data_IF_485509362831
#
_entry.id   IF_485509362831
#
_cell.length_a   1.000
_cell.length_b   1.000
_cell.length_c   1.000
_cell.angle_alpha   90.00
_cell.angle_beta   90.00
_cell.angle_gamma   90.00
#
_symmetry.space_group_name_H-M   'P 1'
#
loop_
_entity.id
_entity.type
_entity.pdbx_description
1 polymer ?
#
# COMPACT_ATOMS: atom_id res chain seq x y z
N UNK A 1 -13.83 10.48 -9.46
CA UNK A 1 -13.81 11.35 -10.33
C UNK A 1 -15.34 12.06 -10.51
N UNK A 2 -16.30 11.11 -11.39
CA UNK A 2 -17.58 11.53 -11.15
C UNK A 2 -18.32 12.55 -9.98
N UNK A 3 -17.89 12.17 -8.92
CA UNK A 3 -18.94 12.86 -7.64
C UNK A 3 -17.69 14.34 -7.01
N UNK A 4 -17.01 14.25 -7.74
CA UNK A 4 -16.19 16.03 -7.52
C UNK A 4 -15.84 16.27 -8.77
N UNK A 5 -16.28 15.86 -9.96
CA UNK A 5 -16.08 16.74 -11.31
C UNK A 5 -14.39 16.20 -11.70
N UNK A 6 -14.01 15.65 -11.23
CA UNK A 6 -12.13 15.59 -11.71
C UNK A 6 -12.48 15.80 -13.12
N UNK A 7 -11.56 16.60 -13.88
CA UNK A 7 -11.41 16.79 -15.40
C UNK A 7 -9.98 17.36 -15.18
N UNK A 8 -9.56 16.59 -16.61
CA UNK A 8 -8.43 17.95 -17.20
C UNK A 8 -8.96 19.39 -17.30
N UNK A 9 -8.20 20.59 -17.17
CA UNK A 9 -8.39 21.69 -17.63
C UNK A 9 -8.58 22.02 -19.27
N UNK A 10 -9.38 22.79 -19.67
CA UNK A 10 -9.42 23.06 -21.55
C UNK A 10 -8.35 23.72 -21.87
N UNK A 11 -7.48 23.98 -20.68
CA UNK A 11 -6.26 24.78 -21.11
C UNK A 11 -4.67 23.99 -20.81
N UNK A 12 -5.13 22.25 -20.50
CA UNK A 12 -3.90 21.68 -19.84
C UNK A 12 -3.73 21.73 -18.51
N UNK A 13 -3.02 20.10 -18.13
CA UNK A 13 -2.50 20.74 -17.03
C UNK A 13 -1.48 19.88 -16.99
N UNK A 14 -0.27 21.20 -16.34
CA UNK A 14 1.00 20.55 -15.83
C UNK A 14 1.51 20.15 -14.57
N UNK A 15 1.68 18.95 -14.22
CA UNK A 15 2.23 18.17 -13.23
C UNK A 15 3.30 18.90 -12.59
N UNK A 16 4.08 19.61 -13.18
CA UNK A 16 5.25 19.65 -12.71
C UNK A 16 4.97 21.33 -12.16
N UNK A 17 3.44 21.75 -11.91
CA UNK A 17 3.05 22.87 -11.52
C UNK A 17 2.48 22.57 -10.05
N UNK A 18 2.17 21.63 -9.65
CA UNK A 18 1.62 20.87 -8.65
C UNK A 18 2.58 21.48 -7.09
N UNK A 19 1.72 22.37 -6.65
CA UNK A 19 2.15 22.60 -4.86
C UNK A 19 1.79 22.00 -3.71
N UNK A 20 0.74 21.23 -3.90
CA UNK A 20 0.46 20.29 -2.82
C UNK A 20 1.50 18.62 -3.09
N UNK A 21 1.90 18.57 -1.59
CA UNK A 21 2.40 17.24 -1.43
C UNK A 21 2.32 15.96 -2.01
N UNK A 22 0.74 16.14 -1.93
CA UNK A 22 0.14 15.37 -2.68
C UNK A 22 0.01 14.80 -3.76
N UNK A 23 -0.66 15.47 -4.44
CA UNK A 23 -0.80 16.18 -6.39
C UNK A 23 0.59 15.60 -6.62
N UNK A 24 1.66 16.21 -5.97
CA UNK A 24 3.57 16.07 -6.40
C UNK A 24 3.49 14.58 -6.79
N UNK A 25 3.53 13.88 -5.36
CA UNK A 25 3.52 12.57 -5.20
C UNK A 25 2.99 11.55 -6.19
N UNK A 26 1.71 11.56 -6.82
CA UNK A 26 0.93 10.94 -7.57
C UNK A 26 0.88 11.05 -8.93
N UNK A 27 1.62 12.21 -8.97
CA UNK A 27 1.97 12.49 -10.45
C UNK A 27 3.43 12.08 -10.79
N UNK A 28 4.08 12.20 -10.07
CA UNK A 28 5.35 11.58 -9.83
C UNK A 28 5.36 10.40 -9.90
N UNK A 29 4.37 9.43 -9.04
CA UNK A 29 4.65 8.42 -9.31
C UNK A 29 3.79 7.31 -10.78
N UNK A 30 2.96 8.08 -11.48
CA UNK A 30 2.10 8.12 -12.46
C UNK A 30 3.01 8.16 -13.28
N UNK A 31 4.09 9.17 -13.51
CA UNK A 31 5.31 9.29 -14.29
C UNK A 31 6.36 7.99 -14.50
N UNK A 32 6.65 7.62 -12.97
CA UNK A 32 8.02 6.39 -12.92
C UNK A 32 6.97 5.12 -13.50
N UNK A 33 5.71 5.16 -13.18
CA UNK A 33 4.86 3.59 -13.73
C UNK A 33 4.95 3.33 -14.74
N UNK A 34 4.89 4.94 -15.63
CA UNK A 34 4.60 4.64 -17.15
C UNK A 34 5.76 4.47 -17.95
N UNK A 35 6.80 4.97 -17.21
CA UNK A 35 8.40 4.96 -18.29
C UNK A 35 8.28 3.36 -17.89
N UNK A 36 8.52 2.66 -15.93
CA UNK A 36 8.79 1.74 -16.33
C UNK A 36 8.29 0.68 -16.81
N UNK A 37 6.83 0.44 -17.19
CA UNK A 37 5.94 0.11 -18.13
C UNK A 37 6.35 0.03 -19.58
N UNK A 38 6.67 1.24 -19.81
CA UNK A 38 7.50 1.41 -21.33
C UNK A 38 8.76 0.93 -21.44
N UNK A 39 9.60 0.24 -20.50
CA UNK A 39 10.83 0.11 -20.61
C UNK A 39 10.83 -1.62 -20.43
N UNK A 40 9.74 -2.07 -19.46
CA UNK A 40 9.48 -3.45 -19.98
C UNK A 40 8.82 -3.77 -20.93
N UNK A 41 7.78 -2.88 -21.55
CA UNK A 41 7.06 -3.53 -23.03
C UNK A 41 8.19 -3.97 -23.97
N UNK A 42 8.97 -2.46 -24.00
CA UNK A 42 10.29 -2.12 -24.93
C UNK A 42 11.24 -3.67 -24.39
N UNK A 43 11.41 -3.93 -23.47
CA UNK A 43 12.14 -5.07 -23.06
C UNK A 43 11.66 -6.41 -23.61
N UNK A 44 10.13 -6.68 -24.08
CA UNK A 44 9.37 -7.79 -23.93
C UNK A 44 8.94 -8.36 -22.44
N UNK A 45 9.14 -7.83 -21.69
CA UNK A 45 8.94 -8.27 -20.38
C UNK A 45 7.06 -7.95 -19.77
N UNK A 46 6.27 -8.09 -20.48
CA UNK A 46 4.86 -7.94 -20.40
C UNK A 46 4.13 -8.54 -18.90
N UNK A 47 4.69 -9.47 -18.88
CA UNK A 47 4.73 -10.23 -17.10
C UNK A 47 4.95 -8.48 -15.90
N UNK A 48 6.01 -8.24 -16.35
CA UNK A 48 6.76 -6.87 -14.74
C UNK A 48 5.77 -5.37 -15.43
N UNK A 49 5.48 -5.60 -16.78
CA UNK A 49 4.79 -4.62 -17.17
C UNK A 49 3.43 -4.67 -16.65
N UNK A 50 2.90 -5.23 -16.48
CA UNK A 50 1.61 -5.67 -15.87
C UNK A 50 1.62 -5.79 -14.71
N UNK A 51 2.53 -6.45 -13.78
CA UNK A 51 3.05 -6.02 -12.39
C UNK A 51 2.97 -4.74 -11.98
N UNK A 52 3.72 -3.65 -13.09
CA UNK A 52 4.31 -2.16 -12.08
C UNK A 52 2.71 -1.39 -12.68
N UNK A 53 1.90 -1.80 -13.77
CA UNK A 53 0.72 -0.58 -13.27
C UNK A 53 -0.30 -1.60 -12.36
N UNK A 54 -0.41 -2.53 -12.48
CA UNK A 54 -1.19 -3.28 -11.00
C UNK A 54 -1.36 -2.67 -9.84
N UNK A 55 0.69 -2.94 -9.50
CA UNK A 55 0.61 -2.22 -8.03
C UNK A 55 0.36 -0.91 -8.18
N UNK A 56 0.74 0.32 -9.10
CA UNK A 56 0.31 1.47 -9.09
C UNK A 56 -0.98 1.33 -9.10
N UNK A 57 -2.11 1.34 -9.60
CA UNK A 57 -3.37 1.52 -9.57
C UNK A 57 -3.93 1.24 -8.70
N UNK A 58 -3.50 -0.13 -7.83
CA UNK A 58 -4.47 -1.03 -6.75
C UNK A 58 -3.48 -0.29 -5.74
N UNK A 59 -2.35 -0.11 -5.55
CA UNK A 59 -1.45 0.05 -4.27
C UNK A 59 -1.12 1.33 -3.81
N UNK A 60 -1.38 2.21 -4.99
CA UNK A 60 -0.75 3.72 -4.67
C UNK A 60 -2.19 4.77 -4.97
N UNK A 61 -2.36 4.28 -6.10
CA UNK A 61 -3.46 4.92 -6.39
C UNK A 61 -5.33 5.16 -5.44
N UNK A 62 -5.45 3.88 -5.75
CA UNK A 62 -6.85 3.40 -5.28
C UNK A 62 -6.51 3.55 -3.60
N UNK A 63 -5.83 2.59 -3.18
CA UNK A 63 -5.29 2.37 -1.82
C UNK A 63 -5.19 3.96 -0.88
N UNK A 64 -4.59 4.82 -1.54
CA UNK A 64 -3.38 5.44 -0.48
C UNK A 64 -4.05 7.04 -1.13
N UNK A 65 -3.93 7.64 -2.72
CA UNK A 65 -3.84 8.91 -2.82
C UNK A 65 -5.28 8.92 -3.00
N UNK A 66 -6.32 8.24 -3.23
CA UNK A 66 -7.96 8.52 -3.29
C UNK A 66 -8.58 8.74 -1.97
N UNK A 67 -8.39 8.09 -1.03
CA UNK A 67 -8.15 8.52 0.78
C UNK A 67 -7.53 9.98 1.22
N UNK A 68 -6.76 10.30 0.60
CA UNK A 68 -5.67 11.05 0.83
C UNK A 68 -6.02 12.27 0.22
N UNK A 69 -7.00 11.83 -0.74
CA UNK A 69 -7.30 13.57 -1.72
C UNK A 69 -8.62 14.11 -1.04
N UNK A 70 -9.38 12.99 -0.78
CA UNK A 70 -11.00 13.26 0.11
C UNK A 70 -11.12 14.75 1.23
N UNK A 71 -10.02 14.29 1.97
CA UNK A 71 -10.49 15.58 2.87
C UNK A 71 -9.88 17.43 2.07
N UNK A 72 -8.94 16.77 1.10
CA UNK A 72 -8.51 18.16 0.34
C UNK A 72 -9.83 18.13 -0.71
N UNK A 73 -10.37 17.72 -1.27
CA UNK A 73 -11.96 17.59 -2.15
C UNK A 73 -12.81 17.97 -1.06
N UNK A 74 -13.32 17.79 -0.27
CA UNK A 74 -14.58 18.04 0.93
C UNK A 74 -13.97 19.26 1.52
N UNK A 75 -12.79 19.80 1.42
CA UNK A 75 -12.39 20.95 2.27
C UNK A 75 -13.04 22.18 1.70
N UNK A 76 -12.37 23.45 2.40
CA UNK A 76 -12.86 25.03 1.61
C UNK A 76 -11.60 25.84 1.09
N UNK A 77 -10.38 25.12 1.18
CA UNK A 77 -9.58 25.64 0.18
C UNK A 77 -10.40 25.31 -1.74
N UNK A 78 -10.33 26.42 -2.31
CA UNK A 78 -11.17 26.01 -3.78
C UNK A 78 -9.77 25.65 -4.95
N UNK A 79 -8.42 26.56 -3.97
CA UNK A 79 -7.46 26.35 -5.63
C UNK A 79 -7.11 24.48 -5.15
N UNK A 80 -6.07 24.44 -3.46
CA UNK A 80 -6.17 22.69 -3.25
C UNK A 80 -7.20 21.88 -3.96
N UNK A 81 -8.54 22.36 -4.09
CA UNK A 81 -9.51 21.59 -4.76
C UNK A 81 -9.44 21.41 -6.46
N UNK A 82 -9.10 22.58 -7.22
CA UNK A 82 -8.72 22.71 -8.61
C UNK A 82 -7.59 21.82 -8.70
N UNK A 83 -6.56 22.21 -7.72
CA UNK A 83 -5.46 21.68 -8.49
C UNK A 83 -5.66 20.14 -8.22
N UNK A 84 -5.89 19.13 -7.26
CA UNK A 84 -6.41 18.24 -6.72
C UNK A 84 -7.35 17.20 -7.91
N UNK A 85 -8.71 17.93 -8.36
CA UNK A 85 -8.78 17.62 -9.29
C UNK A 85 -8.58 16.84 -10.66
N UNK A 86 -7.71 18.27 -10.87
CA UNK A 86 -7.26 18.34 -12.43
C UNK A 86 -6.23 17.24 -12.28
N UNK A 87 -5.24 16.98 -11.06
CA UNK A 87 -4.16 16.00 -10.64
C UNK A 87 -4.96 14.29 -10.88
N UNK A 88 -5.75 14.36 -9.54
CA UNK A 88 -6.83 12.82 -10.36
C UNK A 88 -6.81 12.44 -11.43
N UNK A 89 -7.31 13.85 -12.43
CA UNK A 89 -7.81 13.37 -13.54
C UNK A 89 -6.87 12.98 -14.61
N UNK A 90 -5.66 13.74 -14.72
CA UNK A 90 -4.59 13.49 -14.83
C UNK A 90 -3.54 12.29 -15.41
N UNK A 91 -3.85 11.71 -13.86
CA UNK A 91 -2.98 10.56 -13.07
C UNK A 91 -3.97 9.36 -13.90
N UNK A 92 -5.66 9.82 -13.80
CA UNK A 92 -6.98 8.63 -14.36
C UNK A 92 -6.18 8.75 -16.05
N UNK A 93 -6.07 9.28 -16.77
CA UNK A 93 -5.49 9.85 -18.02
C UNK A 93 -4.27 8.75 -18.41
N UNK A 94 -3.15 9.39 -17.50
CA UNK A 94 -2.10 8.23 -17.70
C UNK A 94 -2.13 6.97 -17.26
N UNK A 95 -2.70 6.75 -16.36
CA UNK A 95 -3.40 5.06 -15.68
C UNK A 95 -4.42 4.75 -16.92
N UNK A 96 -5.00 5.11 -17.68
CA UNK A 96 -5.97 4.77 -18.71
C UNK A 96 -5.22 4.17 -19.87
N UNK A 97 -4.25 4.84 -20.14
CA UNK A 97 -3.29 4.87 -21.60
C UNK A 97 -2.01 3.78 -21.78
N UNK A 98 -1.29 3.75 -20.22
CA UNK A 98 -0.74 2.36 -19.58
C UNK A 98 -1.56 1.08 -19.36
N UNK A 99 -2.60 1.31 -19.57
CA UNK A 99 -3.11 0.43 -18.95
C UNK A 99 -4.08 -0.58 -20.38
N UNK A 100 -3.86 0.17 -21.06
CA UNK A 100 -5.00 -0.32 -22.37
C UNK A 100 -4.02 -1.39 -23.38
N UNK A 101 -2.86 -1.50 -23.19
CA UNK A 101 -2.29 -2.43 -24.43
C UNK A 101 -2.60 -4.00 -23.49
N UNK A 102 -3.12 -3.70 -22.19
CA UNK A 102 -3.47 -5.50 -21.24
C UNK A 102 -5.31 -5.54 -21.06
N UNK A 103 -5.87 -4.07 -21.19
CA UNK A 103 -7.44 -4.39 -21.01
C UNK A 103 -7.99 -3.06 -21.50
N UNK A 104 -7.77 -3.29 -23.37
CA UNK A 104 -8.10 -2.55 -24.48
C UNK A 104 -10.00 -2.20 -24.18
N UNK A 105 -10.49 -2.71 -24.07
CA UNK A 105 -12.02 -2.57 -23.80
C UNK A 105 -12.66 -1.73 -22.95
N UNK A 106 -11.85 -2.23 -21.41
CA UNK A 106 -12.31 -1.27 -20.29
C UNK A 106 -11.97 0.08 -20.34
N UNK A 107 -10.62 0.12 -20.84
CA UNK A 107 -9.87 1.29 -20.47
C UNK A 107 -10.61 2.37 -21.96
N UNK A 108 -10.75 1.95 -23.21
CA UNK A 108 -12.06 2.64 -24.07
C UNK A 108 -13.24 2.82 -23.54
N UNK A 109 -13.83 2.49 -22.47
CA UNK A 109 -15.40 3.00 -21.97
C UNK A 109 -14.57 3.46 -20.95
N UNK A 110 -13.84 3.79 -20.09
CA UNK A 110 -13.78 4.58 -19.27
C UNK A 110 -13.31 6.33 -20.02
N UNK A 111 -12.59 5.92 -21.18
CA UNK A 111 -11.51 6.84 -21.93
C UNK A 111 -12.97 7.58 -21.94
N UNK A 112 -14.07 7.06 -22.85
CA UNK A 112 -15.03 7.81 -23.25
C UNK A 112 -15.54 8.90 -22.38
N UNK A 113 -15.41 8.52 -21.08
CA UNK A 113 -16.41 9.09 -19.95
C UNK A 113 -15.08 10.57 -19.59
N UNK A 114 -14.00 9.65 -19.15
CA UNK A 114 -13.30 10.78 -18.44
C UNK A 114 -11.63 11.37 -18.97
N UNK A 115 -11.38 10.54 -20.18
CA UNK A 115 -10.52 11.10 -21.34
C UNK A 115 -11.03 12.20 -21.91
N UNK A 116 -9.66 12.52 -22.91
CA UNK A 116 -9.39 13.48 -24.72
C UNK A 116 -10.48 12.51 -25.17
N UNK A 117 -10.99 13.38 -26.43
CA UNK A 117 -11.44 13.38 -27.65
C UNK A 117 -10.52 12.15 -28.39
N UNK A 118 -11.62 11.36 -29.03
CA UNK A 118 -11.02 10.02 -29.71
C UNK A 118 -10.86 8.90 -29.38
N UNK A 119 -10.34 7.95 -29.46
CA UNK A 119 -10.05 6.39 -29.10
C UNK A 119 -9.08 6.47 -28.51
N UNK A 120 -8.60 5.64 -27.50
CA UNK A 120 -7.25 5.78 -26.64
C UNK A 120 -6.43 4.74 -27.02
N UNK A 121 -6.81 3.86 -28.37
CA UNK A 121 -6.13 2.99 -28.79
C UNK A 121 -5.04 4.21 -30.08
N UNK A 122 -5.53 5.50 -30.26
CA UNK A 122 -4.66 6.17 -31.03
C UNK A 122 -4.00 7.13 -30.43
N UNK A 123 -4.20 7.25 -29.36
CA UNK A 123 -3.59 8.19 -28.14
C UNK A 123 -2.14 8.01 -27.98
N UNK A 124 -1.44 9.05 -28.13
CA UNK A 124 0.41 8.84 -27.72
C UNK A 124 0.06 8.23 -26.39
N UNK A 125 1.58 7.57 -26.31
CA UNK A 125 2.20 6.81 -25.27
C UNK A 125 2.11 8.04 -24.18
N UNK A 126 1.93 8.12 -22.77
CA UNK A 126 2.51 9.63 -21.80
C UNK A 126 4.20 10.13 -21.52
N UNK A 127 4.94 10.01 -22.73
CA UNK A 127 6.07 10.00 -22.85
C UNK A 127 6.50 11.14 -23.30
N UNK A 128 6.44 12.49 -21.71
CA UNK A 128 6.91 13.53 -22.38
C UNK A 128 6.48 14.44 -21.74
N UNK A 129 4.99 14.26 -20.86
CA UNK A 129 4.12 14.89 -20.32
C UNK A 129 4.26 14.68 -18.81
N UNK A 130 5.28 14.52 -18.55
CA UNK A 130 6.00 13.43 -17.21
C UNK A 130 6.45 13.95 -15.94
N UNK A 131 5.56 14.39 -14.93
CA UNK A 131 6.03 15.17 -14.00
C UNK A 131 7.28 14.35 -13.72
N UNK A 132 8.31 15.03 -13.11
CA UNK A 132 9.74 15.16 -12.76
C UNK A 132 8.84 14.67 -11.26
N UNK A 133 9.77 12.96 -10.77
CA UNK A 133 9.44 13.10 -9.50
C UNK A 133 10.01 13.72 -8.48
N UNK A 134 9.21 14.63 -7.51
CA UNK A 134 9.67 14.98 -6.94
C UNK A 134 10.02 14.07 -5.39
N UNK A 135 11.03 13.86 -5.34
CA UNK A 135 11.76 13.43 -4.18
C UNK A 135 11.35 14.29 -3.19
N UNK A 136 10.93 15.00 -2.63
CA UNK A 136 10.60 15.20 -1.05
C UNK A 136 9.38 15.13 -1.04
N UNK A 137 8.42 15.21 -1.79
CA UNK A 137 7.08 14.49 -1.70
C UNK A 137 6.44 13.44 -1.36
N UNK A 138 8.00 12.69 -2.58
CA UNK A 138 7.57 11.06 -2.03
C UNK A 138 8.02 10.66 -0.85
N UNK A 139 9.07 10.86 -0.50
CA UNK A 139 9.32 10.73 1.15
C UNK A 139 9.07 11.05 2.06
N UNK A 140 8.18 11.76 1.63
CA UNK A 140 7.16 12.23 3.01
C UNK A 140 5.78 11.56 2.54
N UNK A 141 5.22 11.53 1.51
CA UNK A 141 3.77 10.46 1.38
C UNK A 141 4.31 9.09 1.78
N UNK A 142 5.26 8.60 1.02
CA UNK A 142 5.96 7.27 1.52
C UNK A 142 5.92 6.89 3.01
N UNK A 143 6.49 7.83 3.65
CA UNK A 143 6.57 8.17 5.21
C UNK A 143 4.90 8.07 6.12
N UNK A 144 4.19 8.55 5.32
CA UNK A 144 2.93 8.81 6.01
C UNK A 144 2.36 7.24 5.34
N UNK A 145 2.53 6.03 4.43
CA UNK A 145 1.99 5.41 4.14
C UNK A 145 2.63 4.19 5.07
N UNK A 146 4.49 4.57 5.02
CA UNK A 146 4.49 3.38 5.82
C UNK A 146 4.37 3.22 7.13
N UNK A 147 4.23 4.29 7.95
CA UNK A 147 3.46 4.53 9.10
C UNK A 147 1.82 4.10 9.70
N UNK A 148 1.05 4.24 8.67
CA UNK A 148 -0.11 3.51 8.45
C UNK A 148 -0.19 2.06 8.38
N UNK A 149 0.61 1.46 7.52
CA UNK A 149 0.99 0.29 6.97
C UNK A 149 1.40 -0.32 7.97
N UNK A 150 2.28 -0.12 9.12
CA UNK A 150 2.61 -0.82 9.94
C UNK A 150 1.89 -0.99 11.21
N UNK A 151 1.08 0.42 11.18
CA UNK A 151 0.02 0.67 12.52
C UNK A 151 -1.03 -0.62 12.01
N UNK A 152 -1.33 -0.64 10.94
CA UNK A 152 -2.48 -1.84 10.60
C UNK A 152 -2.25 -2.79 10.53
N UNK A 153 -1.01 -3.50 9.96
CA UNK A 153 0.19 -4.73 10.34
C UNK A 153 -0.53 -5.33 11.84
N UNK A 154 0.41 -4.39 12.34
CA UNK A 154 0.24 -4.86 13.81
C UNK A 154 -0.92 -5.26 14.87
N UNK A 155 -2.36 -4.11 14.40
CA UNK A 155 -3.74 -4.58 14.64
C UNK A 155 -3.78 -6.05 14.09
N UNK A 156 -3.39 -6.01 12.84
CA UNK A 156 -4.44 -7.25 12.72
C UNK A 156 -3.47 -8.34 13.14
N UNK A 157 -2.18 -8.59 13.11
CA UNK A 157 -1.70 -9.16 13.63
C UNK A 157 -1.40 -10.28 15.45
N UNK A 158 -1.93 -8.70 16.21
CA UNK A 158 -2.34 -9.14 17.20
C UNK A 158 -4.11 -8.91 17.71
N UNK A 159 -4.91 -9.11 16.32
CA UNK A 159 -6.02 -9.23 16.66
C UNK A 159 -6.86 -8.06 17.30
N UNK A 160 -6.74 -7.14 17.00
CA UNK A 160 -7.06 -5.86 17.64
C UNK A 160 -8.67 -5.35 16.91
N UNK A 161 -9.97 -5.18 17.56
CA UNK A 161 -10.86 -5.38 17.24
C UNK A 161 -10.81 -3.94 16.04
N UNK A 162 -11.28 -4.47 15.11
CA UNK A 162 -11.40 -3.49 13.60
C UNK A 162 -11.87 -2.13 13.78
N UNK A 163 -12.88 -1.56 14.62
CA UNK A 163 -13.46 -0.40 15.41
C UNK A 163 -13.17 0.18 16.51
N UNK A 164 -11.71 -0.47 17.16
CA UNK A 164 -11.10 0.14 18.46
C UNK A 164 -10.26 1.30 17.85
N UNK A 165 -10.69 2.69 18.29
CA UNK A 165 -9.66 3.60 18.32
C UNK A 165 -7.92 3.30 19.56
N UNK A 166 -7.05 3.07 19.07
CA UNK A 166 -5.89 2.88 19.85
C UNK A 166 -5.09 4.31 20.11
N UNK A 167 -4.21 4.56 21.10
CA UNK A 167 -3.30 5.41 21.68
C UNK A 167 -1.98 4.83 20.21
N UNK A 168 -1.36 5.71 20.10
CA UNK A 168 0.41 5.65 19.53
C UNK A 168 1.49 6.57 19.95
N UNK A 169 2.64 6.18 20.04
CA UNK A 169 3.43 7.45 20.25
C UNK A 169 4.52 6.94 19.93
N UNK A 170 5.17 7.83 19.42
CA UNK A 170 6.15 7.88 18.37
C UNK A 170 7.51 8.51 19.10
N UNK A 171 8.82 8.11 19.61
CA UNK A 171 9.74 7.96 20.29
C UNK A 171 10.89 8.59 19.35
N UNK A 172 11.57 9.41 19.54
CA UNK A 172 12.72 9.12 19.23
C UNK A 172 13.29 9.66 18.05
N UNK A 173 12.31 10.19 17.36
CA UNK A 173 11.66 10.99 15.78
C UNK A 173 12.70 12.17 15.32
N UNK A 174 12.90 11.75 14.42
CA UNK A 174 13.71 13.37 13.59
C UNK A 174 12.66 14.25 13.15
N UNK A 175 13.00 15.15 13.00
CA UNK A 175 12.49 16.59 12.83
C UNK A 175 11.53 16.67 11.49
N UNK A 176 12.25 16.14 10.82
CA UNK A 176 11.47 15.75 8.97
C UNK A 176 10.30 14.80 9.95
N UNK A 177 10.11 13.79 10.27
CA UNK A 177 9.23 12.62 10.93
C UNK A 177 8.15 13.54 11.84
N UNK A 178 8.83 14.44 13.15
CA UNK A 178 7.81 14.98 13.91
C UNK A 178 6.88 15.93 12.67
N UNK A 179 7.67 16.56 12.00
CA UNK A 179 6.96 17.32 10.56
C UNK A 179 5.87 16.74 9.95
N UNK A 180 6.49 15.59 9.41
CA UNK A 180 5.37 15.06 8.37
C UNK A 180 4.53 14.24 9.62
N UNK A 181 4.28 14.04 10.61
CA UNK A 181 3.21 13.60 11.73
C UNK A 181 2.14 14.55 11.88
N UNK A 182 2.87 15.90 11.82
CA UNK A 182 2.20 17.41 12.11
C UNK A 182 1.48 17.49 11.36
N UNK A 183 1.79 17.43 10.07
CA UNK A 183 1.32 18.16 8.31
C UNK A 183 0.15 16.80 8.44
N UNK A 184 0.26 15.78 8.79
CA UNK A 184 -0.52 14.20 7.96
C UNK A 184 -1.48 13.86 9.19
N UNK A 185 -1.27 14.45 10.51
CA UNK A 185 -2.26 14.19 11.42
C UNK A 185 -3.42 13.49 11.74
N UNK A 186 -4.36 14.01 10.89
CA UNK A 186 -5.99 13.94 10.94
C UNK A 186 -6.08 12.80 9.78
N UNK A 187 -5.23 12.45 8.62
CA UNK A 187 -5.46 11.20 7.64
C UNK A 187 -4.94 9.99 8.86
N UNK A 188 -3.42 10.44 9.99
CA UNK A 188 -3.24 9.01 10.05
C UNK A 188 -4.24 8.31 10.85
N UNK A 189 -4.45 9.87 11.85
CA UNK A 189 -5.76 9.17 12.92
C UNK A 189 -6.79 8.27 12.21
N UNK A 190 -7.32 8.70 11.63
CA UNK A 190 -8.45 8.24 10.89
C UNK A 190 -8.20 6.80 9.94
N UNK A 191 -6.86 6.67 8.95
CA UNK A 191 -6.60 5.45 8.21
C UNK A 191 -5.96 4.69 9.44
N UNK A 192 -5.27 5.06 10.44
CA UNK A 192 -4.80 3.86 10.83
C UNK A 192 -5.83 3.89 12.50
N UNK A 193 -7.12 4.18 12.14
CA UNK A 193 -7.78 4.35 13.72
C UNK A 193 -7.23 4.66 14.80
N UNK A 194 -6.33 5.43 15.11
CA UNK A 194 -5.75 6.36 16.05
C UNK A 194 -6.99 6.73 17.39
N UNK A 195 -6.52 6.86 18.36
CA UNK A 195 -7.06 8.16 19.05
C UNK A 195 -5.85 9.53 19.40
N UNK A 196 -5.28 9.03 19.49
CA UNK A 196 -3.74 10.00 19.52
C UNK A 196 -2.49 9.54 18.71
N UNK A 197 -1.80 10.35 18.72
CA UNK A 197 -0.17 10.15 18.39
C UNK A 197 0.52 10.76 19.49
N UNK A 198 1.19 10.54 20.43
CA UNK A 198 1.93 11.49 21.40
C UNK A 198 3.59 11.23 21.07
N UNK A 199 4.29 12.55 20.75
CA UNK A 199 5.12 12.49 20.81
C UNK A 199 6.28 12.44 22.25
N UNK A 200 7.53 11.22 21.92
CA UNK A 200 8.35 11.10 22.93
C UNK A 200 7.72 11.01 24.55
N UNK A 201 6.89 10.29 24.37
CA UNK A 201 5.78 9.97 25.22
C UNK A 201 6.43 8.35 26.11
N UNK A 202 5.91 8.51 27.35
CA UNK A 202 6.27 7.11 28.09
C UNK A 202 6.10 6.11 27.63
N UNK A 203 6.20 4.74 27.47
CA UNK A 203 5.93 3.56 27.01
C UNK A 203 5.34 2.83 27.39
N UNK A 204 4.29 2.65 27.80
CA UNK A 204 3.43 1.64 29.03
C UNK A 204 3.80 0.39 28.57
N UNK A 205 4.02 -1.11 29.96
CA UNK A 205 3.86 -1.90 30.00
C UNK A 205 2.09 -2.57 29.09
N UNK A 206 3.23 -3.31 28.53
CA UNK A 206 1.68 -3.95 27.20
C UNK A 206 1.61 -3.26 25.83
N UNK A 207 2.76 -2.88 25.67
CA UNK A 207 2.65 -1.67 24.22
C UNK A 207 3.92 -2.78 23.48
N UNK A 208 3.07 -2.87 22.01
CA UNK A 208 3.84 -3.68 21.19
C UNK A 208 4.64 -2.51 20.39
N UNK A 209 5.85 -2.91 20.31
CA UNK A 209 7.11 -1.56 19.51
C UNK A 209 7.61 -2.20 18.14
N UNK A 210 7.67 -1.11 17.30
CA UNK A 210 8.74 -1.36 16.14
C UNK A 210 9.47 -0.32 15.68
N UNK A 211 10.59 -0.45 14.72
CA UNK A 211 10.88 0.48 14.65
C UNK A 211 10.52 1.24 13.33
N UNK A 212 10.03 2.34 12.87
CA UNK A 212 9.88 3.20 11.74
C UNK A 212 10.87 4.09 11.24
N UNK A 213 11.31 3.70 10.42
CA UNK A 213 13.07 4.16 10.47
C UNK A 213 13.94 4.73 10.98
N UNK A 214 13.72 6.35 11.95
CA UNK A 214 15.10 6.20 12.63
C UNK A 214 14.28 5.98 14.78
N UNK A 215 13.25 6.75 13.97
CA UNK A 215 11.64 6.60 15.55
C UNK A 215 11.54 4.83 15.76
N UNK A 216 10.88 5.25 17.14
CA UNK A 216 10.22 3.91 17.85
C UNK A 216 8.96 4.20 17.95
N UNK A 217 7.87 3.33 17.02
CA UNK A 217 6.31 3.57 16.99
C UNK A 217 6.17 2.56 18.46
N UNK A 218 4.74 3.28 19.57
CA UNK A 218 4.82 2.41 20.51
C UNK A 218 3.37 2.43 20.47
N UNK A 219 2.51 1.57 20.39
CA UNK A 219 1.01 0.39 20.38
C UNK A 219 0.69 0.29 21.87
N UNK A 220 -0.14 0.58 22.59
CA UNK A 220 -0.30 0.24 23.86
C UNK A 220 -1.60 -0.14 23.72
N UNK A 221 -1.36 -1.57 23.70
CA UNK A 221 -2.58 -2.87 23.41
C UNK A 221 -3.41 -3.86 24.42
N UNK A 222 -2.58 -3.40 25.63
CA UNK A 222 -3.14 -4.19 26.78
C UNK A 222 -4.46 -3.99 27.44
N UNK A 223 -5.16 -2.78 26.94
CA UNK A 223 -6.82 -2.40 26.93
C UNK A 223 -7.76 -2.69 25.51
N UNK A 224 -7.01 -3.30 24.63
CA UNK A 224 -7.83 -3.73 23.26
C UNK A 224 -7.92 -5.61 22.97
N UNK A 225 -6.98 -5.72 23.56
CA UNK A 225 -6.40 -7.51 23.22
C UNK A 225 -5.41 -7.45 24.54
N UNK A 226 -5.77 -9.37 24.99
CA UNK A 226 -5.29 -10.12 26.13
C UNK A 226 -3.84 -10.64 25.44
N UNK A 227 -3.11 -9.95 25.54
CA UNK A 227 -1.80 -10.28 24.92
C UNK A 227 -1.24 -11.75 25.43
N UNK A 228 -1.59 -12.23 26.90
CA UNK A 228 -1.02 -13.57 27.09
C UNK A 228 -1.74 -14.21 26.01
N UNK A 229 -3.29 -14.27 26.11
CA UNK A 229 -4.23 -15.21 25.50
C UNK A 229 -3.57 -15.30 24.00
N UNK A 230 -3.41 -13.89 23.43
CA UNK A 230 -2.53 -14.03 21.61
C UNK A 230 -0.98 -14.69 21.63
N UNK A 231 -0.33 -14.42 22.72
CA UNK A 231 1.17 -15.25 22.58
C UNK A 231 0.25 -17.03 22.53
N UNK A 232 -0.42 -17.21 23.61
CA UNK A 232 -0.59 -17.95 23.42
C UNK A 232 -1.35 -18.91 22.73
N UNK A 233 -2.42 -18.21 21.43
CA UNK A 233 -2.83 -18.11 20.02
C UNK A 233 -1.81 -18.68 19.44
N UNK A 234 -0.87 -17.33 19.28
CA UNK A 234 0.25 -17.42 18.24
C UNK A 234 0.82 -18.68 18.35
N UNK A 235 1.45 -19.20 19.36
CA UNK A 235 2.38 -20.23 19.63
C UNK A 235 1.51 -21.37 19.15
N UNK A 236 0.26 -21.88 19.38
CA UNK A 236 -0.26 -23.16 19.02
C UNK A 236 -0.54 -23.32 17.77
N UNK A 237 -0.80 -21.85 16.49
CA UNK A 237 -0.95 -21.93 15.39
C UNK A 237 0.56 -21.87 14.53
N UNK A 238 1.40 -21.90 15.32
CA UNK A 238 2.52 -21.92 14.83
C UNK A 238 3.05 -23.66 15.07
N UNK A 239 2.91 -24.30 16.10
CA UNK A 239 3.38 -25.51 16.38
C UNK A 239 2.27 -26.22 15.28
N UNK A 240 1.05 -26.21 15.17
CA UNK A 240 0.43 -26.58 14.50
C UNK A 240 0.76 -26.40 12.71
N UNK A 241 1.22 -25.84 12.36
CA UNK A 241 1.84 -25.03 10.92
C UNK A 241 3.40 -26.24 10.81
N UNK A 242 3.63 -26.08 12.21
CA UNK A 242 4.93 -26.68 11.88
C UNK A 242 5.02 -28.60 12.04
N UNK A 243 3.85 -28.89 12.68
CA UNK A 243 3.66 -30.10 12.61
C UNK A 243 3.00 -30.65 11.40
N UNK A 244 2.09 -29.81 10.48
CA UNK A 244 1.50 -30.17 9.50
C UNK A 244 2.21 -29.58 8.16
N UNK A 245 3.55 -29.07 8.02
CA UNK A 245 4.83 -29.08 7.54
C UNK A 245 5.59 -30.26 7.53
N UNK A 246 5.92 -30.86 9.11
CA UNK A 246 6.82 -32.08 9.14
C UNK A 246 6.12 -33.16 8.55
N UNK A 247 4.64 -33.41 8.22
CA UNK A 247 3.92 -34.26 7.86
C UNK A 247 3.83 -33.92 6.30
N UNK A 248 4.52 -33.32 5.38
CA UNK A 248 4.31 -33.05 4.67
C UNK A 248 5.83 -32.95 3.76
N UNK A 249 6.57 -32.82 4.46
CA UNK A 249 7.84 -33.31 4.51
C UNK A 249 8.12 -34.75 4.45
N UNK A 250 7.24 -35.48 5.00
CA UNK A 250 7.65 -36.81 5.20
C UNK A 250 7.14 -37.63 3.86
N UNK A 251 6.27 -36.69 3.57
CA UNK A 251 5.53 -37.62 2.46
C UNK A 251 6.41 -37.16 1.15
N UNK A 252 6.85 -35.79 0.82
CA UNK A 252 7.57 -35.56 0.10
C UNK A 252 9.20 -36.44 -0.06
N UNK A 253 9.86 -36.56 1.03
CA UNK A 253 10.68 -37.19 1.00
C UNK A 253 10.21 -38.99 1.21
N UNK A 254 9.26 -39.32 0.81
CA UNK A 254 9.31 -40.99 0.64
C UNK A 254 9.24 -40.93 -1.00
N UNK A 255 10.48 -41.27 -1.63
CA UNK A 255 10.91 -42.17 -2.89
C UNK A 255 9.08 -43.03 -3.20
N UNK A 256 8.68 -43.38 -2.72
CA UNK A 256 7.35 -44.53 -3.68
C UNK A 256 6.75 -43.41 -3.57
N UNK A 257 6.49 -42.35 -2.57
CA UNK A 257 5.22 -41.03 -3.08
C UNK A 257 5.67 -40.69 -4.21
N UNK A 258 6.72 -40.05 -4.25
CA UNK A 258 7.27 -38.86 -5.55
C UNK A 258 7.39 -39.63 -6.74
N UNK A 259 8.06 -40.82 -6.33
CA UNK A 259 8.40 -41.97 -8.42
C UNK A 259 6.37 -42.01 -8.45
N UNK A 260 5.36 -42.57 -7.44
CA UNK A 260 3.92 -43.02 -7.64
C UNK A 260 2.74 -41.80 -8.00
N UNK A 261 3.03 -41.34 -6.98
CA UNK A 261 1.91 -40.30 -7.00
C UNK A 261 1.66 -39.19 -8.77
N UNK A 262 0.61 -39.03 -8.83
CA UNK A 262 0.86 -37.83 -9.81
C UNK A 262 1.29 -36.55 -9.65
N UNK A 263 2.41 -35.89 -10.58
CA UNK A 263 2.57 -35.18 -10.67
C UNK A 263 2.23 -33.57 -10.33
N UNK A 264 0.92 -33.74 -10.49
CA UNK A 264 0.03 -32.32 -9.79
C UNK A 264 -0.17 -32.67 -8.22
N UNK A 265 0.10 -33.90 -8.05
CA UNK A 265 -0.36 -34.26 -6.29
C UNK A 265 1.00 -34.00 -5.75
N UNK A 266 2.07 -33.96 -6.43
CA UNK A 266 3.54 -33.50 -5.63
C UNK A 266 3.94 -32.24 -5.81
N UNK A 267 3.03 -31.54 -6.94
CA UNK A 267 2.88 -30.02 -6.93
C UNK A 267 2.25 -29.33 -5.90
N UNK A 268 0.92 -29.83 -5.90
CA UNK A 268 -0.05 -29.60 -4.55
C UNK A 268 0.58 -29.14 -3.23
N UNK A 269 1.05 -30.37 -3.04
CA UNK A 269 2.49 -30.29 -1.51
C UNK A 269 2.91 -29.80 -1.59
N UNK A 270 3.69 -29.25 -2.93
CA UNK A 270 4.87 -28.59 -2.57
C UNK A 270 4.38 -26.76 -2.29
N UNK A 271 3.29 -26.77 -2.56
CA UNK A 271 2.43 -25.47 -2.75
C UNK A 271 1.89 -25.28 -1.44
N UNK A 272 1.32 -26.15 -0.79
CA UNK A 272 0.46 -26.37 0.44
C UNK A 272 2.16 -26.08 1.33
N UNK A 273 3.23 -26.73 1.21
CA UNK A 273 4.24 -26.38 2.19
C UNK A 273 4.81 -25.37 2.28
N UNK A 274 4.63 -24.08 0.91
CA UNK A 274 5.22 -22.79 0.73
C UNK A 274 4.22 -22.01 1.62
N UNK A 275 2.86 -22.57 1.43
CA UNK A 275 1.84 -21.43 1.87
C UNK A 275 2.21 -21.48 3.59
N UNK A 276 2.00 -22.94 4.01
CA UNK A 276 2.69 -23.28 5.10
C UNK A 276 3.56 -22.64 5.93
N UNK A 277 4.52 -22.56 4.96
CA UNK A 277 6.03 -21.61 5.55
C UNK A 277 5.96 -20.39 5.22
N UNK A 278 5.10 -19.89 4.70
CA UNK A 278 4.87 -18.34 4.67
C UNK A 278 4.33 -17.56 5.91
N UNK A 279 2.82 -18.35 6.33
CA UNK A 279 2.09 -18.31 7.18
C UNK A 279 3.02 -18.83 8.35
N UNK A 280 3.22 -19.62 8.56
CA UNK A 280 4.05 -19.68 9.84
C UNK A 280 5.46 -18.62 10.28
N UNK A 281 6.14 -17.91 8.68
CA UNK A 281 6.91 -17.35 9.05
C UNK A 281 6.42 -15.97 9.61
N UNK A 282 4.95 -15.32 9.44
CA UNK A 282 4.16 -14.28 9.65
C UNK A 282 3.75 -14.34 10.91
N UNK A 283 3.33 -15.57 11.30
CA UNK A 283 2.61 -15.51 12.88
C UNK A 283 4.07 -15.22 13.90
N UNK A 284 5.62 -15.93 13.80
CA UNK A 284 6.37 -15.89 13.97
C UNK A 284 6.85 -14.53 14.54
N UNK A 285 6.86 -14.06 13.44
CA UNK A 285 7.16 -12.36 13.44
C UNK A 285 5.80 -11.59 14.05
N UNK A 286 4.87 -11.90 14.38
CA UNK A 286 3.74 -11.71 15.19
C UNK A 286 3.87 -11.65 16.39
N UNK A 287 4.30 -12.98 16.91
CA UNK A 287 4.43 -13.79 17.96
C UNK A 287 6.38 -13.12 18.92
N UNK A 288 6.97 -12.44 18.37
CA UNK A 288 7.78 -11.75 18.24
C UNK A 288 7.93 -10.32 18.74
N UNK A 289 7.03 -9.65 18.11
CA UNK A 289 6.25 -8.37 18.48
C UNK A 289 5.49 -8.14 19.78
N UNK A 290 5.15 -9.31 19.81
CA UNK A 290 4.70 -9.54 21.57
C UNK A 290 5.44 -9.39 22.67
N UNK A 291 6.57 -10.21 22.41
CA UNK A 291 7.74 -10.80 23.39
C UNK A 291 8.87 -9.57 23.43
N UNK A 292 8.88 -8.68 22.45
CA UNK A 292 10.10 -7.77 22.56
C UNK A 292 9.33 -6.07 23.54
#
# INVERSE_FOLDING_TARGET
>A
CEHYECRVPEDGFDPAGCQLTLNKWITGGAAATAQSVADAVDGYKFDQAASAIYQFVWHTFCDWYLEFAKPVLQGDDEAAKQETRAATAWTLNTILRVLHPFMPHLTEELWEQFGDDGLLMASAWPAGDVATVDSAAAAEMDWVVRLISEIRAVRSEVNVPGGAKIPAILRDAGDDSKVRLATHRDQILWLARLEDVTLDGDIPEGSVQLVLDEATLALPLANFVDLDQERARLKKEIDKLGSDMAQIDKKLANENFTSRAPEEVVVEQHERRATAADAKEKLQAALERLTA
#
